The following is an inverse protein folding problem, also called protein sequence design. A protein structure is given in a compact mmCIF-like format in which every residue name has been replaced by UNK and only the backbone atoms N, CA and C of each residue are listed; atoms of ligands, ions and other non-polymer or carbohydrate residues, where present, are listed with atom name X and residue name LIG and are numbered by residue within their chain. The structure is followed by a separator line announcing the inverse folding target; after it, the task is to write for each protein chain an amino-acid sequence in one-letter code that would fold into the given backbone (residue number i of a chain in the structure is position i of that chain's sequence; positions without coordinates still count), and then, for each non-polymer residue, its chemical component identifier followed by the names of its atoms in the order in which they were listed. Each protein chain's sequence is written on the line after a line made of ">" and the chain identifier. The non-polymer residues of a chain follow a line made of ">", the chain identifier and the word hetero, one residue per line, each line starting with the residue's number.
data_IF_167813715223
#
_entry.id   IF_167813715223
#
_cell.length_a   1.000
_cell.length_b   1.000
_cell.length_c   1.000
_cell.angle_alpha   90.00
_cell.angle_beta   90.00
_cell.angle_gamma   90.00
#
_symmetry.space_group_name_H-M   'P 1'
#
loop_
_entity.id
_entity.type
_entity.pdbx_description
1 polymer ?
#
# COMPACT_ATOMS: atom_id res chain seq x y z
N UNK A 1 -13.66 1.08 27.61
CA UNK A 1 -13.52 1.22 26.04
C UNK A 1 -13.98 0.34 25.26
N UNK A 2 -14.38 0.15 24.59
CA UNK A 2 -14.97 -0.69 23.76
C UNK A 2 -13.55 -0.41 22.58
N UNK A 3 -12.21 -1.34 22.20
CA UNK A 3 -11.54 -1.31 21.32
C UNK A 3 -12.25 -0.94 20.22
N UNK A 4 -12.29 -0.43 18.93
CA UNK A 4 -13.01 -0.52 17.88
C UNK A 4 -12.15 -1.91 17.10
N UNK A 5 -12.87 -2.95 16.54
CA UNK A 5 -11.63 -3.80 15.74
C UNK A 5 -11.11 -3.20 14.39
N UNK A 6 -10.52 -3.70 14.18
CA UNK A 6 -9.79 -3.83 12.82
C UNK A 6 -10.54 -3.51 11.80
N UNK A 7 -11.79 -4.43 11.80
CA UNK A 7 -12.60 -4.14 10.27
C UNK A 7 -13.24 -3.27 10.55
N UNK A 8 -14.05 -2.57 11.93
CA UNK A 8 -14.42 -1.46 12.02
C UNK A 8 -13.84 -0.48 11.19
N UNK A 9 -12.05 -0.30 11.50
CA UNK A 9 -11.55 0.74 10.91
C UNK A 9 -11.19 0.78 9.29
N UNK A 10 -11.04 -0.53 9.07
CA UNK A 10 -10.87 -0.77 7.50
C UNK A 10 -11.84 -0.34 6.56
N UNK A 11 -13.38 -0.24 7.56
CA UNK A 11 -14.50 0.09 6.54
C UNK A 11 -14.98 1.25 6.97
N UNK A 12 -13.72 2.08 7.74
CA UNK A 12 -14.38 3.38 8.07
C UNK A 12 -14.21 4.60 6.82
N UNK A 13 -15.06 4.94 5.99
CA UNK A 13 -15.28 5.62 4.88
C UNK A 13 -14.71 7.19 5.25
N UNK A 14 -14.98 7.29 6.62
CA UNK A 14 -14.08 8.68 7.09
C UNK A 14 -12.59 9.09 6.90
N UNK A 15 -11.71 7.86 6.55
CA UNK A 15 -10.53 7.75 6.68
C UNK A 15 -9.95 8.97 7.66
N UNK A 16 -10.31 8.56 8.54
CA UNK A 16 -9.98 9.67 10.00
C UNK A 16 -8.60 8.57 10.22
N UNK A 17 -8.17 7.76 10.50
CA UNK A 17 -7.19 6.83 11.01
C UNK A 17 -6.65 6.33 9.56
N UNK A 18 -5.33 6.29 9.89
CA UNK A 18 -4.29 5.91 8.78
C UNK A 18 -4.18 4.04 8.82
N UNK A 19 -5.22 3.50 8.62
CA UNK A 19 -4.63 1.79 9.08
C UNK A 19 -3.89 1.56 7.74
N UNK A 20 -3.94 2.14 6.66
CA UNK A 20 -3.21 1.53 5.59
C UNK A 20 -1.92 1.05 5.60
N UNK A 21 -1.48 1.66 6.46
CA UNK A 21 0.58 1.23 7.13
C UNK A 21 0.26 -0.49 7.40
N UNK A 22 -0.78 -0.30 8.67
CA UNK A 22 -0.97 -1.84 9.30
C UNK A 22 -1.45 -3.04 7.95
N UNK A 23 -2.25 -2.41 6.80
CA UNK A 23 -2.63 -3.61 5.87
C UNK A 23 -2.35 -4.18 4.78
N UNK A 24 -1.20 -3.06 4.54
CA UNK A 24 0.34 -3.37 2.98
C UNK A 24 0.48 -4.15 2.95
N UNK A 25 0.94 -4.91 4.14
CA UNK A 25 1.57 -6.47 3.97
C UNK A 25 0.51 -7.75 3.44
N UNK A 26 -0.55 -7.23 3.91
CA UNK A 26 -1.46 -7.85 3.80
C UNK A 26 -1.83 -8.32 1.89
N UNK A 27 -2.42 -6.35 1.40
CA UNK A 27 -2.45 -6.03 -0.03
C UNK A 27 -1.15 -6.57 -0.38
N UNK A 28 0.00 -6.65 -0.41
CA UNK A 28 1.07 -7.25 -0.67
C UNK A 28 1.03 -8.41 -1.53
N UNK A 29 0.61 -9.41 0.03
CA UNK A 29 0.02 -10.61 0.01
C UNK A 29 -0.50 -11.45 -1.10
N UNK A 30 -1.78 -10.51 -1.23
CA UNK A 30 -2.97 -10.31 -2.44
C UNK A 30 -2.55 -10.46 -3.82
N UNK A 31 -1.52 -9.01 -3.51
CA UNK A 31 -0.90 -8.67 -5.00
C UNK A 31 -0.51 -9.93 -5.43
N UNK A 32 0.70 -10.82 -4.57
CA UNK A 32 1.69 -11.84 -4.82
C UNK A 32 0.54 -12.63 -5.37
N UNK A 33 -0.50 -13.48 -4.72
CA UNK A 33 -1.21 -14.26 -5.31
C UNK A 33 -1.86 -14.30 -6.32
N UNK A 34 -2.44 -13.31 -6.90
CA UNK A 34 -3.04 -12.40 -7.92
C UNK A 34 -2.21 -12.75 -9.10
N UNK A 35 -0.95 -12.58 -9.00
CA UNK A 35 0.53 -12.95 -9.52
C UNK A 35 0.68 -14.01 -10.27
N UNK A 36 0.87 -15.05 -9.04
CA UNK A 36 0.87 -16.40 -9.59
C UNK A 36 -0.14 -16.66 -10.15
N UNK A 37 -1.22 -16.56 -9.89
CA UNK A 37 -2.53 -17.12 -10.47
C UNK A 37 -2.47 -16.59 -11.93
N UNK A 38 -2.24 -15.50 -12.34
CA UNK A 38 -2.25 -15.18 -13.83
C UNK A 38 -0.81 -15.64 -14.37
N UNK A 39 0.18 -15.75 -13.46
CA UNK A 39 1.46 -16.38 -14.50
C UNK A 39 0.77 -18.13 -14.68
N UNK A 40 0.64 -18.95 -13.66
CA UNK A 40 0.00 -20.34 -13.53
C UNK A 40 -1.00 -20.40 -14.91
N UNK A 41 -2.21 -19.47 -15.15
CA UNK A 41 -2.84 -19.29 -16.21
C UNK A 41 -2.65 -19.26 -17.28
N UNK A 42 -1.52 -18.52 -17.69
CA UNK A 42 -0.67 -18.08 -18.84
C UNK A 42 0.12 -19.59 -19.43
N UNK A 43 0.11 -20.35 -18.58
CA UNK A 43 0.84 -21.67 -18.93
C UNK A 43 -0.33 -22.61 -19.09
N UNK A 44 -1.49 -22.48 -18.27
CA UNK A 44 -2.48 -23.75 -18.43
C UNK A 44 -3.24 -23.20 -20.01
N UNK A 45 -3.43 -21.94 -20.09
CA UNK A 45 -4.69 -21.56 -21.02
C UNK A 45 -3.93 -20.86 -22.05
N UNK A 46 -2.51 -21.00 -22.41
CA UNK A 46 -1.85 -19.70 -23.59
C UNK A 46 -2.50 -19.70 -24.96
N UNK A 47 -4.11 -19.60 -25.26
CA UNK A 47 -4.52 -18.93 -26.26
C UNK A 47 -5.53 -18.10 -26.05
N UNK A 48 -6.07 -17.94 -24.53
CA UNK A 48 -7.19 -17.15 -24.21
C UNK A 48 -6.86 -15.87 -23.92
N UNK A 49 -5.69 -15.37 -22.94
CA UNK A 49 -5.93 -14.56 -22.19
C UNK A 49 -5.02 -13.67 -23.07
N UNK A 50 -4.30 -14.09 -23.88
CA UNK A 50 -2.84 -13.48 -24.39
C UNK A 50 -3.02 -14.01 -26.13
N UNK A 51 -3.99 -13.82 -26.48
CA UNK A 51 -4.49 -13.48 -28.40
C UNK A 51 -3.90 -12.71 -28.92
N UNK A 52 -2.93 -12.33 -28.75
CA UNK A 52 -1.63 -11.14 -29.30
C UNK A 52 -1.21 -12.45 -31.07
N UNK A 53 -2.31 -12.42 -31.66
CA UNK A 53 -2.08 -12.55 -33.19
C UNK A 53 -1.60 -13.78 -33.73
N UNK A 54 -0.90 -14.40 -32.77
CA UNK A 54 0.35 -15.79 -33.47
C UNK A 54 -0.37 -17.20 -32.73
N UNK A 55 -0.58 -17.62 -34.04
CA UNK A 55 -1.42 -19.06 -33.92
C UNK A 55 -0.76 -20.47 -33.30
N UNK A 56 -1.69 -20.84 -32.99
CA UNK A 56 -1.12 -22.29 -32.08
C UNK A 56 -0.36 -23.11 -32.64
N UNK A 57 0.73 -23.18 -32.42
CA UNK A 57 2.09 -23.72 -33.28
C UNK A 57 2.80 -24.79 -32.00
N UNK A 58 3.30 -25.77 -32.00
CA UNK A 58 3.96 -26.53 -30.48
C UNK A 58 5.28 -25.75 -30.01
N UNK A 59 5.81 -24.31 -30.23
CA UNK A 59 6.54 -23.63 -30.14
C UNK A 59 6.18 -22.31 -28.97
N UNK A 60 4.54 -22.41 -29.25
CA UNK A 60 4.13 -21.45 -27.96
C UNK A 60 4.12 -21.94 -26.56
N UNK A 61 3.92 -22.72 -26.13
CA UNK A 61 4.19 -23.19 -24.81
C UNK A 61 5.63 -22.89 -23.91
N UNK A 62 6.60 -23.11 -24.58
CA UNK A 62 8.12 -22.52 -24.27
C UNK A 62 8.01 -20.81 -24.07
N UNK A 63 7.66 -20.48 -24.78
CA UNK A 63 7.49 -19.16 -25.13
C UNK A 63 6.80 -18.29 -23.96
N UNK A 64 5.62 -19.28 -24.09
CA UNK A 64 4.10 -19.07 -22.37
C UNK A 64 4.99 -18.97 -21.16
N UNK A 65 5.66 -20.16 -21.27
CA UNK A 65 6.69 -19.96 -20.35
C UNK A 65 7.45 -18.69 -19.79
N UNK A 66 8.85 -18.31 -20.68
CA UNK A 66 9.38 -17.31 -21.04
C UNK A 66 8.41 -16.29 -20.14
N UNK A 67 7.44 -16.06 -20.97
CA UNK A 67 6.35 -14.68 -20.96
C UNK A 67 5.51 -14.73 -19.05
N UNK A 68 5.74 -16.08 -18.52
CA UNK A 68 4.97 -15.81 -17.30
C UNK A 68 5.79 -16.09 -16.34
N UNK A 69 7.39 -16.06 -16.71
CA UNK A 69 8.05 -15.89 -15.69
C UNK A 69 8.53 -14.50 -15.39
N UNK A 70 8.85 -13.82 -16.50
CA UNK A 70 8.96 -11.95 -17.30
C UNK A 70 8.35 -12.12 -16.59
N UNK A 71 6.40 -12.17 -16.46
CA UNK A 71 5.72 -11.34 -16.47
C UNK A 71 5.46 -11.17 -14.24
N UNK A 72 5.83 -12.46 -14.19
CA UNK A 72 5.32 -12.84 -12.56
C UNK A 72 6.74 -12.01 -12.23
N UNK A 73 7.62 -11.67 -11.99
CA UNK A 73 8.86 -10.94 -11.61
C UNK A 73 8.45 -9.54 -11.78
N UNK A 74 7.85 -9.19 -13.32
CA UNK A 74 7.46 -7.68 -13.42
C UNK A 74 6.78 -7.27 -12.32
N UNK A 75 5.60 -8.02 -12.09
CA UNK A 75 4.68 -8.14 -11.17
C UNK A 75 4.50 -7.55 -9.81
N UNK A 76 5.89 -8.84 -9.57
CA UNK A 76 6.41 -8.55 -8.16
C UNK A 76 7.15 -7.29 -7.82
N UNK A 77 7.99 -6.95 -8.86
CA UNK A 77 8.69 -5.64 -8.60
C UNK A 77 7.80 -4.48 -8.68
N UNK A 78 6.70 -4.32 -9.35
CA UNK A 78 5.74 -3.37 -10.00
C UNK A 78 4.94 -3.51 -8.18
N UNK A 79 4.42 -4.34 -7.83
CA UNK A 79 3.85 -4.30 -6.61
C UNK A 79 4.72 -3.86 -5.89
N UNK A 80 6.01 -4.33 -5.42
CA UNK A 80 7.31 -3.25 -4.35
C UNK A 80 7.46 -1.89 -4.48
N UNK A 81 7.41 -1.65 -5.87
CA UNK A 81 7.79 -0.08 -6.00
C UNK A 81 5.93 0.63 -5.82
N UNK A 82 5.06 0.02 -5.90
CA UNK A 82 3.49 0.71 -5.96
C UNK A 82 3.58 0.85 -4.64
N UNK A 83 3.57 -0.62 -3.29
CA UNK A 83 3.42 -0.38 -1.97
C UNK A 83 4.28 0.55 -1.03
N UNK A 84 5.84 0.69 -1.28
CA UNK A 84 6.46 1.42 -0.92
C UNK A 84 6.32 2.98 -1.53
N UNK A 85 5.62 3.14 -2.43
CA UNK A 85 5.31 4.67 -2.84
C UNK A 85 4.02 4.78 -1.71
N UNK A 86 2.96 3.67 -1.53
CA UNK A 86 1.90 4.33 -0.70
C UNK A 86 2.23 4.27 0.78
N UNK A 87 3.37 3.13 1.38
CA UNK A 87 3.81 3.60 2.49
C UNK A 87 4.54 4.90 2.85
N UNK A 88 5.23 5.45 1.53
CA UNK A 88 5.74 6.66 1.67
C UNK A 88 5.38 7.96 1.72
N UNK A 89 3.84 8.02 1.02
CA UNK A 89 2.88 9.05 1.10
C UNK A 89 1.57 8.83 2.31
N UNK A 90 1.94 7.86 3.16
CA UNK A 90 1.33 7.71 4.53
C UNK A 90 2.30 8.43 5.30
N UNK A 91 3.67 7.80 5.32
CA UNK A 91 4.62 8.29 6.28
C UNK A 91 4.59 10.13 6.98
N UNK A 92 4.50 10.64 5.32
CA UNK A 92 4.29 12.12 5.26
C UNK A 92 3.85 12.29 5.85
N UNK A 93 2.41 11.88 5.80
CA UNK A 93 1.02 12.14 5.76
C UNK A 93 1.42 12.51 7.73
N UNK A 94 2.04 11.33 7.96
CA UNK A 94 1.76 11.10 9.55
C UNK A 94 2.96 11.75 10.52
N UNK A 95 3.86 12.03 9.49
CA UNK A 95 5.35 12.67 9.96
C UNK A 95 4.52 14.48 10.16
N UNK A 96 3.63 14.72 9.23
CA UNK A 96 3.83 16.16 9.16
C UNK A 96 2.41 16.46 10.39
N UNK A 97 1.76 15.36 10.53
CA UNK A 97 1.34 15.71 11.70
C UNK A 97 1.79 16.16 13.30
N UNK A 98 2.73 14.93 13.19
CA UNK A 98 3.81 15.12 14.52
C UNK A 98 4.42 16.28 14.27
N UNK A 99 4.70 17.29 13.43
CA UNK A 99 5.45 17.98 13.11
C UNK A 99 4.87 19.49 13.88
N UNK A 100 3.65 19.52 12.85
CA UNK A 100 2.50 20.74 13.94
C UNK A 100 2.28 20.02 15.16
N UNK A 101 2.13 19.08 15.71
CA UNK A 101 2.12 19.20 17.56
C UNK A 101 3.40 19.37 18.12
N UNK A 102 4.25 19.35 17.60
CA UNK A 102 5.99 19.25 18.04
C UNK A 102 6.06 21.14 18.21
N UNK A 103 5.49 21.55 17.04
CA UNK A 103 5.52 23.10 16.86
C UNK A 103 4.59 23.78 17.54
N UNK A 104 3.50 23.41 18.27
CA UNK A 104 2.29 23.81 19.06
C UNK A 104 2.69 23.87 20.76
N UNK A 105 3.48 22.41 20.83
CA UNK A 105 4.48 22.76 22.00
C UNK A 105 5.19 23.55 22.56
N UNK A 106 5.71 24.22 21.31
CA UNK A 106 7.19 25.36 21.68
C UNK A 106 6.52 26.80 21.69
N UNK A 107 5.06 26.94 22.03
CA UNK A 107 4.94 28.35 22.35
C UNK A 107 5.02 28.61 23.54
N UNK A 108 6.45 29.87 24.30
CA UNK A 108 6.37 29.70 25.76
C UNK A 108 5.01 30.03 25.90
N UNK A 109 4.98 29.53 27.20
CA UNK A 109 3.67 29.92 28.03
C UNK A 109 4.02 31.39 28.45
N UNK A 110 3.54 32.29 27.83
CA UNK A 110 3.49 34.16 28.13
C UNK A 110 3.15 33.56 29.66
N UNK A 111 4.09 33.79 30.31
CA UNK A 111 3.50 34.06 31.94
C UNK A 111 2.98 35.26 32.36
N UNK A 112 1.67 35.25 32.95
CA UNK A 112 0.82 35.91 32.45
C UNK A 112 0.94 37.01 33.69
N UNK A 113 1.32 38.19 33.81
CA UNK A 113 1.68 39.61 34.70
C UNK A 113 0.90 39.33 36.09
N UNK A 114 2.34 39.29 36.32
CA UNK A 114 2.25 38.91 37.83
C UNK A 114 1.77 39.74 38.57
N UNK A 115 0.89 39.16 39.41
CA UNK A 115 -0.11 39.65 40.35
C UNK A 115 0.73 40.14 41.59
N UNK A 116 1.53 41.15 41.84
CA UNK A 116 2.46 41.58 42.48
C UNK A 116 2.28 43.41 41.70
N UNK A 117 0.92 43.74 42.48
CA UNK A 117 0.91 45.54 42.54
C UNK A 117 -0.23 45.59 43.12
N UNK A 118 -0.55 44.51 44.35
CA UNK A 118 -1.65 44.81 45.77
C UNK A 118 -0.77 44.67 46.84
N UNK A 119 -0.29 45.77 47.53
CA UNK A 119 -0.04 46.05 48.43
C UNK A 119 0.28 47.74 48.70
#
# INVERSE_FOLDING_TARGET
>A
MEEKSFWSRLFDFSFSSFVTLKIIPFLYGLWIAIGVIVSLSMLAGGASFMRFGYGFSGGSFLLSLIWAVIYFFLWVIGGRIWMETVIVLFRIAENTSLLVQASRGKQPKEEGPSQEASI
#
